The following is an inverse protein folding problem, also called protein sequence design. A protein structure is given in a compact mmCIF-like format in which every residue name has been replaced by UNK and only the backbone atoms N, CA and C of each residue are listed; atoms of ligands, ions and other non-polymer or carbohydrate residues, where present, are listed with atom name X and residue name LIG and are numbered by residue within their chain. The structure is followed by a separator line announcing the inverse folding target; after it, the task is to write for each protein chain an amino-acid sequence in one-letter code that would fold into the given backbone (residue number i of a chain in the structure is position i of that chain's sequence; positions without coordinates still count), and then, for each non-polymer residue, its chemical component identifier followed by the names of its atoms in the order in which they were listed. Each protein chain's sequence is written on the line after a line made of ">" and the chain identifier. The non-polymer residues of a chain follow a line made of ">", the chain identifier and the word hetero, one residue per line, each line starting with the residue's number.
data_IF_504758531261
#
_entry.id   IF_504758531261
#
_cell.length_a   1.000
_cell.length_b   1.000
_cell.length_c   1.000
_cell.angle_alpha   90.00
_cell.angle_beta   90.00
_cell.angle_gamma   90.00
#
_symmetry.space_group_name_H-M   'P 1'
#
loop_
_entity.id
_entity.type
_entity.pdbx_description
1 polymer ?
#
# COMPACT_ATOMS: atom_id res chain seq x y z
N UNK A 1 -32.79 -0.23 12.65
CA UNK A 1 -31.46 -0.25 13.40
C UNK A 1 -30.52 0.49 12.58
N UNK A 2 -29.47 1.10 12.73
CA UNK A 2 -28.43 2.06 12.16
C UNK A 2 -27.37 1.12 11.48
N UNK A 3 -27.11 1.70 9.95
CA UNK A 3 -26.35 0.46 8.97
C UNK A 3 -25.23 2.02 8.14
N UNK A 4 -24.17 1.54 7.44
CA UNK A 4 -23.49 2.18 6.82
C UNK A 4 -24.02 1.52 5.13
N UNK A 5 -24.45 2.49 4.22
CA UNK A 5 -24.63 2.49 2.77
C UNK A 5 -23.74 2.96 1.90
N UNK A 6 -22.69 2.53 1.30
CA UNK A 6 -21.53 3.29 0.70
C UNK A 6 -20.73 4.47 1.64
N UNK A 7 -20.80 4.12 3.11
CA UNK A 7 -19.76 4.95 3.82
C UNK A 7 -20.96 6.05 4.37
N UNK A 8 -22.03 5.98 3.87
CA UNK A 8 -23.28 6.96 4.42
C UNK A 8 -23.85 5.88 5.82
N UNK A 9 -24.14 6.57 7.07
CA UNK A 9 -25.05 6.02 8.10
C UNK A 9 -25.99 6.34 8.11
N UNK A 10 -27.38 5.59 7.73
CA UNK A 10 -28.41 5.70 7.69
C UNK A 10 -29.27 4.51 8.78
N UNK A 11 -30.37 4.94 9.31
CA UNK A 11 -31.37 4.06 9.92
C UNK A 11 -32.46 3.60 8.95
N UNK A 12 -32.38 2.14 9.14
CA UNK A 12 -33.59 1.82 8.22
C UNK A 12 -33.88 0.32 8.85
N UNK A 13 -35.54 -0.01 8.73
CA UNK A 13 -35.99 -0.91 9.16
C UNK A 13 -36.07 -2.25 8.04
N UNK A 14 -35.45 -2.55 7.00
CA UNK A 14 -35.13 -3.88 6.16
C UNK A 14 -34.54 -4.38 6.94
N UNK A 15 -34.84 -6.02 7.02
CA UNK A 15 -33.79 -6.71 7.69
C UNK A 15 -33.13 -7.85 6.87
N UNK A 16 -33.00 -7.67 5.21
CA UNK A 16 -32.17 -8.55 4.59
C UNK A 16 -31.30 -7.33 3.45
N UNK A 17 -30.40 -8.18 2.74
CA UNK A 17 -29.38 -7.29 1.86
C UNK A 17 -30.38 -7.11 0.51
N UNK A 18 -31.39 -8.50 0.45
CA UNK A 18 -32.68 -8.11 -0.65
C UNK A 18 -33.18 -7.05 -0.44
N UNK A 19 -34.12 -7.10 0.50
CA UNK A 19 -34.66 -5.83 0.80
C UNK A 19 -34.29 -4.36 1.05
N UNK A 20 -32.91 -4.69 1.31
CA UNK A 20 -32.19 -2.94 1.24
C UNK A 20 -31.69 -2.64 -0.04
N UNK A 21 -31.46 -3.31 -1.03
CA UNK A 21 -30.96 -3.52 -2.47
C UNK A 21 -32.17 -2.90 -2.85
N UNK A 22 -33.25 -3.81 -2.65
CA UNK A 22 -34.62 -3.47 -3.37
C UNK A 22 -35.18 -1.66 -2.95
N UNK A 23 -34.79 -1.44 -1.77
CA UNK A 23 -35.19 -0.49 -1.51
C UNK A 23 -34.52 0.74 -2.06
N UNK A 24 -33.49 0.94 -2.41
CA UNK A 24 -32.33 1.67 -3.19
C UNK A 24 -32.42 1.74 -4.11
N UNK A 25 -32.08 0.53 -4.81
CA UNK A 25 -31.70 0.42 -6.15
C UNK A 25 -32.59 -0.09 -6.89
N UNK A 26 -34.06 -0.71 -6.87
CA UNK A 26 -34.87 -1.75 -7.15
C UNK A 26 -34.78 -2.91 -7.55
N UNK A 27 -35.27 -3.48 -8.81
CA UNK A 27 -34.92 -5.24 -9.33
C UNK A 27 -33.13 -4.68 -9.97
N UNK A 28 -32.79 -4.01 -9.68
CA UNK A 28 -31.80 -3.60 -10.64
C UNK A 28 -30.71 -4.81 -11.15
N UNK A 29 -30.56 -5.12 -11.77
CA UNK A 29 -29.91 -6.61 -12.32
C UNK A 29 -28.36 -5.91 -12.22
N UNK A 30 -27.76 -4.95 -12.35
CA UNK A 30 -26.47 -4.63 -12.45
C UNK A 30 -25.56 -3.87 -11.10
N UNK A 31 -26.40 -4.19 -10.15
CA UNK A 31 -25.73 -4.07 -8.74
C UNK A 31 -24.61 -5.15 -8.34
N UNK A 32 -23.57 -4.68 -8.01
CA UNK A 32 -22.51 -5.63 -7.21
C UNK A 32 -22.97 -5.16 -5.40
N UNK A 33 -23.11 -6.00 -4.86
CA UNK A 33 -23.75 -6.17 -3.00
C UNK A 33 -22.31 -6.79 -2.69
N UNK A 34 -21.21 -5.96 -1.85
CA UNK A 34 -20.28 -6.01 -0.81
C UNK A 34 -20.79 -5.73 0.61
N UNK A 35 -20.88 -6.70 1.04
CA UNK A 35 -21.01 -6.62 2.51
C UNK A 35 -19.87 -6.93 3.42
N UNK A 36 -19.84 -5.88 4.38
CA UNK A 36 -18.65 -6.18 5.39
C UNK A 36 -17.37 -6.46 4.63
N UNK A 37 -16.92 -5.85 4.00
CA UNK A 37 -15.69 -6.60 2.86
C UNK A 37 -15.83 -7.54 1.95
N UNK A 38 -16.69 -8.29 1.90
CA UNK A 38 -16.69 -9.60 1.28
C UNK A 38 -18.02 -9.42 0.18
N UNK A 39 -17.68 -9.67 -1.15
CA UNK A 39 -18.48 -9.46 -2.60
C UNK A 39 -19.47 -10.64 -2.44
N UNK A 40 -21.02 -10.17 -2.56
CA UNK A 40 -21.91 -11.55 -2.18
C UNK A 40 -23.00 -11.50 -3.11
N UNK A 41 -23.58 -12.62 -3.24
CA UNK A 41 -25.23 -12.86 -3.75
C UNK A 41 -25.93 -13.47 -3.04
N UNK A 42 -25.94 -13.53 -2.24
CA UNK A 42 -26.77 -13.95 -1.29
C UNK A 42 -27.20 -13.15 -0.21
N UNK A 43 -28.58 -13.61 0.48
CA UNK A 43 -29.09 -12.91 1.33
C UNK A 43 -29.22 -13.27 2.56
N UNK A 44 -27.93 -12.23 3.49
CA UNK A 44 -27.98 -12.25 4.13
C UNK A 44 -29.24 -11.33 5.09
N UNK A 45 -29.10 -11.57 6.43
CA UNK A 45 -29.88 -10.72 6.92
C UNK A 45 -28.76 -9.69 7.69
N UNK A 46 -29.38 -8.22 8.00
CA UNK A 46 -28.61 -7.12 8.36
C UNK A 46 -28.90 -6.90 9.97
N UNK A 47 -27.70 -6.32 10.71
CA UNK A 47 -27.85 -5.85 11.86
C UNK A 47 -27.03 -4.92 12.37
N UNK A 48 -27.43 -4.15 13.32
CA UNK A 48 -26.67 -2.58 13.45
C UNK A 48 -25.18 -2.60 13.55
N UNK A 49 -24.80 -1.85 13.07
CA UNK A 49 -23.40 -1.47 12.75
C UNK A 49 -22.93 -2.19 11.37
N UNK A 50 -23.40 -2.64 10.86
CA UNK A 50 -23.34 -3.09 9.77
C UNK A 50 -22.91 -2.19 8.39
N UNK A 51 -21.87 -2.87 7.68
CA UNK A 51 -21.41 -1.91 6.30
C UNK A 51 -21.79 -2.40 5.24
N UNK A 52 -22.74 -1.83 4.37
CA UNK A 52 -23.57 -2.16 3.06
C UNK A 52 -22.56 -1.68 1.81
N UNK A 53 -21.84 -1.65 0.44
CA UNK A 53 -21.33 -1.31 -0.55
C UNK A 53 -22.46 -1.76 -1.82
N UNK A 54 -23.50 -1.03 -2.37
CA UNK A 54 -24.05 -1.29 -3.80
C UNK A 54 -22.95 -0.35 -4.81
N UNK A 55 -22.93 -1.67 -5.27
CA UNK A 55 -21.62 -0.94 -6.31
C UNK A 55 -22.48 -0.76 -8.06
N UNK A 56 -22.65 0.32 -9.00
CA UNK A 56 -23.34 -0.25 -10.05
C UNK A 56 -22.28 -0.04 -11.24
N UNK A 57 -22.67 -1.39 -11.95
CA UNK A 57 -21.72 -2.03 -12.90
C UNK A 57 -21.15 -0.85 -14.32
N UNK A 58 -20.48 -0.07 -14.12
CA UNK A 58 -19.68 0.31 -15.45
C UNK A 58 -20.22 2.00 -15.13
N UNK A 59 -20.71 2.28 -14.12
CA UNK A 59 -20.63 3.90 -13.59
C UNK A 59 -19.34 4.23 -12.28
N UNK A 60 -19.10 5.91 -13.16
CA UNK A 60 -18.43 6.31 -12.07
C UNK A 60 -19.45 6.33 -10.61
N UNK A 61 -19.04 6.15 -9.37
CA UNK A 61 -19.90 6.45 -8.21
C UNK A 61 -19.27 7.88 -7.86
N UNK A 62 -20.63 8.59 -7.30
CA UNK A 62 -20.12 9.90 -6.37
C UNK A 62 -19.15 10.43 -5.80
N UNK A 63 -18.55 11.46 -6.03
CA UNK A 63 -17.01 11.15 -5.01
C UNK A 63 -16.85 11.24 -3.72
N UNK A 64 -17.80 11.17 -2.96
CA UNK A 64 -18.00 11.21 -1.76
C UNK A 64 -18.39 9.76 -0.97
N UNK A 65 -19.45 9.02 -2.28
CA UNK A 65 -18.97 7.40 -2.20
C UNK A 65 -17.70 6.56 -2.64
N UNK A 66 -16.94 7.05 -3.62
CA UNK A 66 -16.18 6.44 -4.33
C UNK A 66 -14.89 6.10 -3.22
N UNK A 67 -14.17 7.25 -2.76
CA UNK A 67 -13.51 6.58 -1.57
C UNK A 67 -14.25 5.88 -0.60
N UNK A 68 -15.59 4.98 0.15
CA UNK A 68 -15.77 4.31 0.56
C UNK A 68 -15.99 3.26 -0.10
N UNK A 69 -16.09 3.20 -1.59
CA UNK A 69 -16.07 2.13 -2.66
C UNK A 69 -15.21 1.53 -3.39
N UNK A 70 -14.16 2.32 -3.28
CA UNK A 70 -12.65 1.98 -3.36
C UNK A 70 -11.82 0.71 -1.90
N UNK A 71 -12.36 1.15 -0.77
CA UNK A 71 -12.18 0.23 0.51
C UNK A 71 -13.25 -0.36 1.03
N UNK A 72 -14.33 -0.81 -0.30
CA UNK A 72 -15.59 -1.32 0.26
C UNK A 72 -14.84 -3.02 0.58
N UNK A 73 -14.30 -3.47 -0.12
CA UNK A 73 -13.60 -4.21 -0.21
C UNK A 73 -12.55 -4.75 0.98
N UNK A 74 -12.15 -4.28 1.91
CA UNK A 74 -11.44 -3.93 2.90
C UNK A 74 -12.29 -4.38 4.14
N UNK A 75 -11.83 -5.38 4.88
CA UNK A 75 -12.31 -5.79 6.37
C UNK A 75 -12.80 -4.45 6.82
N UNK A 76 -13.75 -4.25 7.66
CA UNK A 76 -14.87 -3.50 8.47
C UNK A 76 -13.65 -3.01 9.40
N UNK A 77 -13.50 -1.87 9.41
CA UNK A 77 -12.23 -1.29 10.55
C UNK A 77 -10.72 -0.80 10.26
N UNK A 78 -10.62 -2.12 9.36
CA UNK A 78 -9.18 -1.89 9.12
C UNK A 78 -8.71 -0.70 8.29
N UNK A 79 -10.56 0.43 7.56
CA UNK A 79 -9.45 0.85 6.35
C UNK A 79 -9.75 2.53 7.34
N UNK A 80 -10.10 2.56 8.25
CA UNK A 80 -9.79 4.08 9.37
C UNK A 80 -8.66 3.75 9.51
N UNK A 81 -7.99 2.92 10.07
CA UNK A 81 -6.62 2.87 10.75
C UNK A 81 -6.07 3.08 9.70
N UNK A 82 -5.80 2.66 8.54
CA UNK A 82 -5.26 2.90 7.52
C UNK A 82 -5.16 3.92 6.66
N UNK A 83 -6.30 4.63 6.47
CA UNK A 83 -6.24 5.72 5.85
C UNK A 83 -5.51 6.89 6.93
N UNK A 84 -6.07 6.28 8.65
CA UNK A 84 -5.16 7.60 9.63
C UNK A 84 -3.32 7.61 9.31
N UNK A 85 -2.66 6.60 8.81
CA UNK A 85 -1.74 5.88 8.82
C UNK A 85 -0.68 6.79 7.90
N UNK A 86 0.71 7.21 8.43
CA UNK A 86 1.27 8.12 7.02
C UNK A 86 2.73 6.76 7.02
N UNK A 87 2.90 6.54 5.75
CA UNK A 87 4.49 5.73 5.72
C UNK A 87 5.21 6.49 4.50
N UNK A 88 6.94 6.41 5.24
CA UNK A 88 8.05 6.88 3.95
C UNK A 88 8.59 5.67 3.19
N UNK A 89 9.02 6.08 2.23
CA UNK A 89 9.38 5.34 1.22
C UNK A 89 10.54 5.82 0.79
N UNK A 90 11.48 4.99 1.13
CA UNK A 90 13.40 5.48 0.62
C UNK A 90 13.82 4.71 -0.32
N UNK A 91 13.72 5.13 -1.56
CA UNK A 91 13.99 4.64 -3.03
C UNK A 91 12.60 4.35 -3.43
N UNK A 92 12.78 4.38 -5.04
CA UNK A 92 11.05 4.11 -5.65
C UNK A 92 11.85 3.89 -7.03
N UNK A 93 12.97 2.14 -6.73
CA UNK A 93 13.10 1.12 -8.13
C UNK A 93 12.28 0.33 -7.61
N UNK A 94 12.68 -0.75 -7.93
CA UNK A 94 11.95 -2.18 -7.92
C UNK A 94 10.86 -2.49 -6.71
N UNK A 95 11.69 -2.30 -5.43
CA UNK A 95 10.99 -2.51 -4.04
C UNK A 95 9.36 -1.38 -4.00
N UNK A 96 10.43 -0.12 -3.92
CA UNK A 96 9.93 1.28 -3.53
C UNK A 96 8.17 1.47 -4.54
N UNK A 97 8.80 1.38 -6.00
CA UNK A 97 7.57 1.67 -6.41
C UNK A 97 6.67 1.01 -6.57
N UNK A 98 6.98 -0.81 -6.19
CA UNK A 98 5.87 -1.06 -5.55
C UNK A 98 5.18 -1.38 -4.44
N UNK A 99 6.26 -0.77 -3.37
CA UNK A 99 5.09 -1.10 -2.13
C UNK A 99 4.54 0.29 -2.27
N UNK A 100 4.99 1.50 -3.27
CA UNK A 100 4.09 3.04 -3.31
C UNK A 100 2.49 2.54 -3.89
N UNK A 101 2.59 1.60 -4.36
CA UNK A 101 1.30 1.26 -4.83
C UNK A 101 0.72 0.72 -4.44
N UNK A 102 1.19 -0.65 -3.74
CA UNK A 102 0.21 -1.29 -2.87
C UNK A 102 -0.56 -1.36 -1.92
N UNK A 103 0.34 0.18 -1.05
CA UNK A 103 0.28 0.75 -0.58
C UNK A 103 -0.88 2.14 -0.65
N UNK A 104 -1.11 2.57 -1.93
CA UNK A 104 -1.86 3.19 -2.38
C UNK A 104 -3.47 2.40 -2.56
N UNK A 105 -3.37 1.50 -3.35
CA UNK A 105 -4.57 0.83 -3.44
C UNK A 105 -5.12 -0.15 -2.02
N UNK A 106 -3.97 -0.04 -0.75
CA UNK A 106 -4.53 -0.58 -0.07
C UNK A 106 -4.96 0.64 0.91
N UNK A 107 -5.03 1.86 0.97
CA UNK A 107 -5.66 3.06 1.11
C UNK A 107 -4.83 3.66 2.34
N UNK A 108 -3.37 3.86 2.36
CA UNK A 108 -2.67 4.57 3.49
C UNK A 108 -2.87 6.50 3.18
N UNK A 109 -3.42 6.59 4.46
CA UNK A 109 -4.06 7.92 3.75
C UNK A 109 -2.37 9.02 3.66
N UNK A 110 -1.08 8.83 3.69
CA UNK A 110 -0.59 9.68 3.33
C UNK A 110 1.07 9.28 3.06
N UNK A 111 1.87 8.88 2.12
CA UNK A 111 2.92 8.34 1.87
C UNK A 111 4.08 9.76 1.41
N UNK A 112 5.14 9.27 1.55
CA UNK A 112 6.35 10.25 1.65
C UNK A 112 6.82 9.18 0.64
N UNK A 113 7.35 10.07 -0.44
CA UNK A 113 8.53 9.34 -1.50
C UNK A 113 9.13 9.72 -1.48
N UNK A 114 10.15 9.25 -1.01
CA UNK A 114 11.86 9.89 -1.18
C UNK A 114 12.71 9.33 -2.39
N UNK A 115 12.98 10.01 -3.37
CA UNK A 115 14.15 9.49 -3.98
C UNK A 115 15.17 10.60 -5.22
N UNK A 116 16.07 10.29 -5.55
CA UNK A 116 16.74 11.21 -6.16
C UNK A 116 16.72 11.08 -7.72
N UNK A 117 16.72 10.04 -8.26
CA UNK A 117 16.87 9.49 -9.24
C UNK A 117 15.81 10.21 -10.66
N UNK A 118 15.99 9.72 -12.01
CA UNK A 118 15.09 10.03 -13.01
C UNK A 118 14.39 8.40 -13.38
N UNK A 119 13.96 8.34 -14.60
CA UNK A 119 13.22 7.47 -14.79
C UNK A 119 13.95 6.90 -15.91
N UNK A 120 14.56 5.67 -15.88
CA UNK A 120 15.17 5.76 -17.30
C UNK A 120 14.18 4.02 -17.94
N UNK A 121 15.20 3.63 -19.16
CA UNK A 121 14.36 2.38 -19.88
C UNK A 121 14.51 1.60 -19.10
N UNK A 122 15.74 1.36 -18.43
CA UNK A 122 16.05 -0.17 -17.62
C UNK A 122 15.61 -0.32 -16.48
N UNK A 123 14.86 0.61 -16.45
CA UNK A 123 13.89 0.56 -15.09
C UNK A 123 12.76 -0.20 -15.32
N UNK A 124 11.76 -0.11 -16.73
CA UNK A 124 10.77 -0.44 -16.84
C UNK A 124 10.67 -2.24 -16.66
N UNK A 125 11.03 -2.73 -16.78
CA UNK A 125 10.97 -4.23 -16.63
C UNK A 125 10.70 -4.68 -15.12
N UNK A 126 10.88 -3.60 -13.98
CA UNK A 126 10.20 -3.89 -12.86
C UNK A 126 9.95 -2.87 -11.78
N UNK A 127 9.79 -1.59 -12.26
CA UNK A 127 9.29 -0.75 -11.56
C UNK A 127 8.23 -0.07 -12.38
N UNK A 128 7.11 0.58 -11.42
CA UNK A 128 5.58 0.93 -11.34
C UNK A 128 6.14 2.23 -12.57
N UNK A 129 6.80 2.27 -13.72
CA UNK A 129 6.85 3.29 -14.74
C UNK A 129 6.18 2.60 -15.85
N UNK A 130 5.68 3.75 -16.76
CA UNK A 130 5.12 3.47 -17.20
C UNK A 130 6.12 3.89 -18.65
N UNK A 131 6.11 4.45 -20.14
CA UNK A 131 6.86 4.53 -21.24
C UNK A 131 6.91 6.03 -21.20
N UNK A 132 5.39 6.53 -20.44
CA UNK A 132 5.12 7.80 -20.74
C UNK A 132 5.82 9.05 -19.47
N UNK A 133 6.72 8.43 -18.58
CA UNK A 133 7.41 8.92 -17.38
C UNK A 133 8.80 8.85 -17.93
N UNK A 134 9.34 8.34 -18.66
CA UNK A 134 10.97 7.99 -19.13
C UNK A 134 11.22 9.69 -18.92
N UNK A 135 12.16 10.22 -18.52
CA UNK A 135 13.28 11.58 -18.10
C UNK A 135 12.68 12.39 -17.13
N UNK A 136 11.51 12.04 -16.39
CA UNK A 136 11.21 12.62 -15.05
C UNK A 136 11.59 12.20 -13.84
N UNK A 137 11.62 12.50 -12.83
CA UNK A 137 12.13 12.03 -11.55
C UNK A 137 11.06 10.90 -11.08
N UNK A 138 11.92 10.17 -10.46
CA UNK A 138 11.22 8.95 -9.99
C UNK A 138 9.87 9.26 -8.87
N UNK A 139 9.94 10.29 -8.34
CA UNK A 139 9.21 10.96 -6.96
C UNK A 139 8.12 11.33 -7.86
N UNK A 140 8.40 12.70 -8.90
CA UNK A 140 6.73 12.42 -9.86
C UNK A 140 6.50 11.83 -10.50
N UNK A 141 6.69 10.87 -11.19
CA UNK A 141 6.58 9.92 -12.11
C UNK A 141 5.53 9.02 -11.01
N UNK A 142 5.90 8.45 -9.63
CA UNK A 142 5.08 7.68 -8.76
C UNK A 142 3.63 8.66 -8.17
N UNK A 143 4.31 10.00 -7.88
CA UNK A 143 2.94 10.50 -7.60
C UNK A 143 1.94 10.99 -8.88
N UNK A 144 2.12 10.76 -9.37
CA UNK A 144 1.09 10.68 -10.78
C UNK A 144 0.43 9.71 -11.03
N UNK A 145 0.98 8.31 -10.85
CA UNK A 145 0.87 7.31 -10.90
C UNK A 145 -0.22 6.83 -9.71
N UNK A 146 0.33 7.10 -8.42
CA UNK A 146 -0.61 7.31 -7.37
C UNK A 146 -1.80 7.94 -7.26
N UNK A 147 -2.09 9.15 -7.69
CA UNK A 147 -2.99 9.70 -7.54
C UNK A 147 -4.15 9.56 -9.14
N UNK A 148 -3.68 9.05 -10.33
CA UNK A 148 -4.16 7.78 -11.26
C UNK A 148 -4.54 6.39 -10.15
N UNK A 149 -4.52 6.08 -9.21
CA UNK A 149 -4.99 4.76 -8.31
C UNK A 149 -5.70 5.13 -7.36
N UNK A 150 -5.59 6.19 -6.64
CA UNK A 150 -6.40 6.64 -5.58
C UNK A 150 -6.42 8.49 -5.20
N UNK A 151 -7.20 9.07 -5.57
CA UNK A 151 -7.05 10.45 -5.21
C UNK A 151 -7.30 10.71 -4.40
N UNK A 152 -7.49 10.27 -3.19
CA UNK A 152 -7.90 10.51 -1.58
C UNK A 152 -6.33 10.78 -1.20
N UNK A 153 -4.96 10.16 -1.20
CA UNK A 153 -4.09 10.03 -0.57
C UNK A 153 -3.41 11.26 -0.82
N UNK A 154 -2.90 11.62 0.25
CA UNK A 154 -1.79 12.48 0.53
C UNK A 154 -0.46 11.93 0.29
N UNK A 155 0.18 12.87 -1.03
CA UNK A 155 1.11 12.47 -1.42
C UNK A 155 2.44 13.47 -1.73
N UNK A 156 3.42 13.23 -0.29
CA UNK A 156 4.36 14.24 -0.14
C UNK A 156 6.04 13.66 -1.36
N UNK A 157 6.72 14.80 -1.96
CA UNK A 157 7.66 14.28 -2.29
C UNK A 157 8.73 14.75 -2.01
N UNK A 158 9.82 14.21 -2.11
CA UNK A 158 11.50 14.89 -1.73
C UNK A 158 12.13 14.20 -2.82
N UNK A 159 12.47 15.09 -4.01
CA UNK A 159 13.08 14.74 -5.00
C UNK A 159 14.74 15.15 -4.34
N UNK A 160 15.40 14.49 -3.40
CA UNK A 160 16.84 14.32 -3.08
C UNK A 160 17.59 13.05 -2.51
N UNK A 161 18.32 12.88 -2.49
CA UNK A 161 19.71 11.61 -1.85
C UNK A 161 19.45 11.92 -0.32
N UNK A 162 19.44 10.55 0.04
CA UNK A 162 19.24 10.68 1.98
C UNK A 162 20.69 10.19 1.85
N UNK A 163 20.81 11.16 3.13
CA UNK A 163 22.31 11.18 3.96
C UNK A 163 22.09 10.97 5.26
N UNK A 164 23.16 10.94 6.29
CA UNK A 164 23.14 11.15 7.52
C UNK A 164 23.06 12.36 8.24
N UNK A 165 22.94 13.48 7.46
CA UNK A 165 22.55 15.20 7.55
C UNK A 165 21.19 15.50 7.58
N UNK A 166 20.64 14.70 6.26
CA UNK A 166 19.33 14.74 5.82
C UNK A 166 18.20 14.03 6.61
N UNK A 167 18.56 13.03 7.33
CA UNK A 167 17.38 11.36 7.75
C UNK A 167 16.34 12.15 8.88
N UNK A 168 16.99 12.86 9.82
CA UNK A 168 16.50 13.39 10.59
C UNK A 168 15.16 14.18 10.63
N UNK A 169 15.16 15.37 9.32
CA UNK A 169 14.32 15.74 8.53
C UNK A 169 13.36 15.09 8.33
N UNK A 170 13.96 14.71 7.14
CA UNK A 170 13.11 13.63 5.96
C UNK A 170 12.35 12.71 6.74
N UNK A 171 12.28 12.15 8.06
CA UNK A 171 11.39 11.08 8.36
C UNK A 171 10.93 11.16 9.61
N UNK A 172 10.44 12.83 9.93
CA UNK A 172 10.31 13.28 11.04
C UNK A 172 8.57 12.66 11.09
N UNK A 173 7.95 12.34 10.65
CA UNK A 173 6.58 12.56 10.75
C UNK A 173 5.72 11.33 10.26
N UNK A 174 6.88 10.38 10.12
CA UNK A 174 5.85 8.91 9.98
C UNK A 174 6.11 8.04 10.55
N UNK A 175 5.62 7.07 11.28
CA UNK A 175 5.80 6.31 12.32
C UNK A 175 6.50 4.83 11.40
N UNK A 176 6.05 4.31 10.36
CA UNK A 176 6.69 3.85 9.61
C UNK A 176 7.74 4.01 8.11
N UNK A 177 8.90 3.19 8.29
CA UNK A 177 10.07 3.47 6.68
C UNK A 177 10.03 2.11 6.30
N UNK A 178 9.39 2.29 5.06
CA UNK A 178 10.17 1.23 3.77
C UNK A 178 11.36 1.74 3.36
N UNK A 179 12.55 0.83 3.60
CA UNK A 179 13.66 1.12 3.14
C UNK A 179 13.81 -0.37 1.62
N UNK A 180 14.27 1.05 0.60
CA UNK A 180 14.06 0.16 -0.75
C UNK A 180 15.20 0.38 -1.44
N UNK A 181 16.55 1.15 -0.53
CA UNK A 181 17.99 1.39 -1.66
C UNK A 181 18.21 -0.15 -2.25
N UNK A 182 19.21 -0.07 -3.32
CA UNK A 182 19.56 -0.85 -3.76
C UNK A 182 21.23 -1.24 -3.57
N UNK A 183 21.43 -0.45 -2.43
CA UNK A 183 23.34 0.08 -2.72
C UNK A 183 23.22 -0.66 -1.20
N UNK A 184 24.04 -1.52 -0.08
CA UNK A 184 24.27 -2.13 0.68
C UNK A 184 24.58 -0.95 1.93
N UNK A 185 25.53 -0.08 1.83
CA UNK A 185 26.06 0.76 2.37
C UNK A 185 25.07 2.08 2.34
N UNK A 186 24.04 2.32 1.69
CA UNK A 186 22.94 3.30 1.79
C UNK A 186 21.79 2.78 2.44
N UNK A 187 21.60 1.31 2.58
CA UNK A 187 20.82 0.70 3.29
C UNK A 187 21.07 0.65 4.65
N UNK A 188 22.45 0.16 4.96
CA UNK A 188 23.14 0.30 6.70
C UNK A 188 23.13 1.66 6.91
N UNK A 189 23.61 2.53 6.48
CA UNK A 189 23.47 3.80 6.80
C UNK A 189 21.56 4.80 7.15
N UNK A 190 21.14 4.26 6.57
CA UNK A 190 19.49 4.52 6.44
C UNK A 190 18.99 3.82 7.65
N UNK A 191 19.25 2.64 8.15
CA UNK A 191 18.35 1.46 9.19
C UNK A 191 19.50 2.23 10.51
N UNK A 192 20.48 2.38 10.21
CA UNK A 192 21.57 2.63 11.57
C UNK A 192 21.26 3.48 12.15
N UNK A 193 20.83 5.29 11.57
CA UNK A 193 20.96 6.29 11.50
C UNK A 193 19.40 6.75 12.25
N UNK A 194 18.22 5.61 11.86
CA UNK A 194 16.77 6.08 11.87
C UNK A 194 16.73 5.38 13.22
N UNK A 195 17.44 4.16 13.55
CA UNK A 195 17.21 3.41 14.88
C UNK A 195 18.37 4.25 15.75
N UNK A 196 19.11 4.91 15.54
CA UNK A 196 19.71 5.87 16.42
C UNK A 196 18.58 6.96 16.93
N UNK A 197 18.43 7.95 15.97
CA UNK A 197 17.31 8.90 16.16
C UNK A 197 16.21 8.97 16.58
N UNK A 198 15.35 7.69 15.97
CA UNK A 198 14.25 7.24 16.16
C UNK A 198 13.86 6.05 16.41
N UNK A 199 14.55 5.50 17.70
CA UNK A 199 14.29 4.32 18.32
C UNK A 199 12.91 3.61 17.80
N UNK A 200 11.62 4.09 18.11
CA UNK A 200 10.94 3.69 18.09
C UNK A 200 9.60 3.63 17.01
N UNK A 201 10.02 4.13 15.64
CA UNK A 201 9.56 4.01 14.43
C UNK A 201 9.84 2.58 13.85
N UNK A 202 9.16 1.87 13.25
CA UNK A 202 9.19 0.57 12.28
C UNK A 202 10.02 0.46 10.83
N UNK A 203 11.12 0.10 11.22
CA UNK A 203 11.64 -0.17 9.53
C UNK A 203 11.22 -1.64 9.04
N UNK A 204 10.61 -1.28 7.80
CA UNK A 204 10.76 -2.49 7.19
C UNK A 204 11.79 -2.67 5.70
N UNK A 205 12.60 -3.14 5.96
CA UNK A 205 14.37 -3.21 4.63
C UNK A 205 13.55 -5.07 3.78
N UNK A 206 14.48 -4.73 2.91
CA UNK A 206 14.72 -6.15 1.87
C UNK A 206 16.28 -6.53 2.05
N UNK A 207 16.44 -7.64 1.56
CA UNK A 207 17.65 -8.15 1.28
C UNK A 207 17.45 -9.48 0.21
N UNK A 208 18.21 -9.86 -0.31
CA UNK A 208 17.90 -11.32 -1.47
C UNK A 208 16.80 -11.16 -2.21
N UNK A 209 16.29 -11.18 -3.33
CA UNK A 209 15.22 -11.61 -4.38
C UNK A 209 15.52 -10.91 -5.99
N UNK A 210 17.05 -11.34 -6.30
CA UNK A 210 17.74 -11.00 -7.19
C UNK A 210 17.45 -12.52 -8.39
N UNK A 211 17.31 -12.90 -9.31
CA UNK A 211 16.93 -14.27 -10.29
C UNK A 211 15.66 -14.13 -10.79
N UNK A 212 15.27 -15.79 -10.35
CA UNK A 212 14.29 -16.48 -10.54
C UNK A 212 14.20 -17.66 -9.76
N UNK A 213 14.89 -17.66 -8.73
CA UNK A 213 14.19 -18.77 -7.52
C UNK A 213 13.13 -18.28 -6.96
N UNK A 214 12.76 -20.07 -6.59
CA UNK A 214 11.81 -19.97 -5.77
C UNK A 214 11.08 -18.91 -4.54
N UNK A 215 9.91 -18.24 -5.40
CA UNK A 215 9.21 -17.71 -4.59
C UNK A 215 8.71 -17.66 -2.84
N UNK A 216 8.94 -19.05 -2.33
CA UNK A 216 8.80 -19.50 -1.27
C UNK A 216 10.20 -19.22 -0.35
N UNK A 217 11.37 -18.74 -1.04
CA UNK A 217 12.47 -18.31 -0.50
C UNK A 217 12.42 -17.21 0.43
N UNK A 218 10.96 -16.13 -0.26
CA UNK A 218 11.29 -15.01 0.60
C UNK A 218 10.14 -14.81 1.03
N UNK A 219 11.05 -14.80 2.31
CA UNK A 219 10.18 -14.39 4.01
C UNK A 219 10.61 -12.90 4.61
N UNK A 220 9.42 -12.88 5.22
CA UNK A 220 9.36 -11.72 6.06
C UNK A 220 10.23 -12.36 7.14
N UNK A 221 11.08 -11.77 8.02
CA UNK A 221 11.61 -11.67 9.17
C UNK A 221 11.62 -10.41 10.12
N UNK A 222 11.03 -10.89 11.63
CA UNK A 222 11.27 -9.87 12.20
C UNK A 222 12.97 -10.11 12.90
N UNK A 223 13.67 -8.98 12.87
CA UNK A 223 14.97 -8.66 13.52
C UNK A 223 15.02 -8.08 14.52
N UNK A 224 14.22 -7.01 14.95
CA UNK A 224 14.35 -6.29 16.66
C UNK A 224 12.97 -6.16 16.62
N UNK A 225 12.44 -5.29 17.63
CA UNK A 225 11.08 -5.05 17.42
C UNK A 225 10.29 -4.39 16.66
N UNK A 226 11.46 -3.27 16.37
CA UNK A 226 11.30 -2.01 14.90
C UNK A 226 11.67 -2.19 13.93
N UNK A 227 12.96 -3.50 13.60
CA UNK A 227 13.21 -3.67 12.04
C UNK A 227 13.04 -5.27 11.97
N UNK A 228 12.05 -5.01 10.72
CA UNK A 228 11.82 -6.21 9.89
C UNK A 228 12.72 -6.47 8.09
N UNK A 229 12.72 -7.64 7.97
CA UNK A 229 13.62 -7.81 6.98
C UNK A 229 12.77 -8.90 5.98
N UNK A 230 12.69 -8.85 4.78
CA UNK A 230 11.91 -9.17 3.99
C UNK A 230 13.02 -9.78 2.68
N UNK A 231 12.60 -10.98 2.32
CA UNK A 231 13.73 -11.72 1.34
C UNK A 231 14.42 -12.77 1.16
N UNK A 232 14.92 -13.44 0.69
CA UNK A 232 15.63 -14.56 0.96
C UNK A 232 17.49 -14.31 1.24
N UNK A 233 18.17 -13.59 1.79
CA UNK A 233 19.07 -12.87 2.07
C UNK A 233 20.22 -13.46 1.62
N UNK A 234 19.84 -14.16 0.37
CA UNK A 234 20.89 -15.41 -0.58
C UNK A 234 21.04 -14.56 -1.81
N UNK A 235 20.20 -14.11 -2.76
CA UNK A 235 20.22 -13.48 -3.75
C UNK A 235 20.20 -12.43 -4.21
N UNK A 236 21.35 -11.98 -4.48
CA UNK A 236 22.20 -10.39 -4.85
C UNK A 236 22.09 -10.25 -6.04
N UNK A 237 21.71 -9.36 -6.90
CA UNK A 237 22.26 -8.61 -8.42
C UNK A 237 23.26 -9.13 -8.54
N UNK A 238 23.51 -9.44 -9.86
CA UNK A 238 25.20 -9.90 -9.94
C UNK A 238 25.60 -9.97 -11.50
N UNK A 239 26.05 -9.87 -12.38
CA UNK A 239 26.43 -10.59 -13.61
C UNK A 239 25.84 -12.03 -13.64
N UNK A 240 24.75 -11.99 -14.77
CA UNK A 240 24.04 -12.98 -14.83
C UNK A 240 23.02 -13.43 -14.31
N UNK A 241 22.52 -12.60 -12.88
CA UNK A 241 21.50 -12.44 -12.28
C UNK A 241 20.92 -11.13 -11.96
N UNK A 242 19.95 -10.52 -12.62
CA UNK A 242 19.45 -9.61 -12.88
C UNK A 242 18.26 -9.23 -12.06
N UNK A 243 17.39 -8.34 -11.55
CA UNK A 243 16.13 -8.29 -10.73
C UNK A 243 15.18 -8.69 -11.82
N UNK A 244 14.06 -9.41 -11.55
CA UNK A 244 13.26 -9.96 -12.28
C UNK A 244 11.67 -9.36 -11.62
N UNK A 245 10.73 -9.13 -12.27
CA UNK A 245 9.88 -8.42 -12.14
C UNK A 245 8.92 -9.07 -10.80
N UNK A 246 8.68 -10.49 -11.21
CA UNK A 246 7.66 -11.27 -10.15
C UNK A 246 8.25 -11.38 -8.59
N UNK A 247 9.65 -11.61 -9.04
CA UNK A 247 10.21 -11.71 -7.59
C UNK A 247 10.61 -10.32 -6.89
N UNK A 248 10.95 -9.75 -7.33
CA UNK A 248 10.82 -8.84 -7.04
C UNK A 248 9.69 -7.73 -6.24
N UNK A 249 8.39 -7.71 -6.76
CA UNK A 249 7.47 -7.90 -6.59
C UNK A 249 6.81 -8.63 -5.46
N UNK A 250 7.15 -9.72 -5.14
CA UNK A 250 6.70 -10.35 -3.93
C UNK A 250 7.50 -9.92 -2.81
N UNK A 251 8.77 -9.28 -3.20
CA UNK A 251 9.48 -8.83 -1.94
C UNK A 251 8.78 -8.20 -1.59
N UNK A 252 8.45 -7.17 -2.17
CA UNK A 252 8.05 -5.91 -2.21
C UNK A 252 6.30 -6.11 -1.44
N UNK A 253 5.61 -6.85 -1.82
CA UNK A 253 4.60 -7.53 -1.23
C UNK A 253 4.40 -8.30 0.35
N UNK A 254 5.92 -8.50 0.69
CA UNK A 254 6.29 -8.93 1.66
C UNK A 254 6.81 -7.51 2.35
N UNK A 255 7.05 -6.41 2.00
CA UNK A 255 7.56 -5.48 2.64
C UNK A 255 5.96 -4.65 2.80
N UNK A 256 4.73 -4.78 2.48
CA UNK A 256 4.03 -3.91 1.90
C UNK A 256 2.42 -4.59 2.65
N UNK A 257 3.01 -5.64 2.81
CA UNK A 257 1.87 -6.85 4.18
C UNK A 257 2.28 -6.28 5.41
N UNK A 258 3.74 -6.06 5.34
CA UNK A 258 4.24 -6.08 7.12
C UNK A 258 4.03 -4.87 7.49
N UNK A 259 3.75 -4.20 6.37
CA UNK A 259 3.67 -2.25 6.87
C UNK A 259 2.42 -2.46 7.24
N UNK A 260 1.42 -3.08 6.39
CA UNK A 260 -0.27 -2.99 7.01
C UNK A 260 -0.44 -3.76 8.28
N UNK A 261 0.32 -4.76 8.26
CA UNK A 261 0.43 -5.30 9.62
C UNK A 261 0.49 -4.88 10.89
N UNK A 262 1.69 -3.87 10.46
CA UNK A 262 2.01 -2.87 11.51
C UNK A 262 1.46 -1.83 12.17
N UNK A 263 0.81 -1.01 10.86
CA UNK A 263 -0.15 -0.43 11.09
C UNK A 263 -1.51 -1.24 11.96
N UNK A 264 -2.26 -1.81 11.53
CA UNK A 264 -3.09 -2.97 12.33
C UNK A 264 -2.52 -2.85 13.86
N UNK A 265 -1.11 -2.64 14.34
CA UNK A 265 -0.89 -3.39 15.40
C UNK A 265 0.17 -5.13 15.88
N UNK A 266 0.02 -5.65 14.78
CA UNK A 266 0.03 -6.69 14.44
C UNK A 266 1.73 -7.04 14.17
N UNK A 267 2.72 -7.69 14.86
CA UNK A 267 4.31 -7.65 15.00
C UNK A 267 4.48 -8.73 14.64
N UNK A 268 4.52 -10.00 14.97
CA UNK A 268 5.15 -10.97 14.52
C UNK A 268 4.55 -11.70 13.00
N UNK A 269 5.60 -12.51 12.89
CA UNK A 269 5.84 -12.79 11.48
C UNK A 269 5.68 -14.17 11.39
#
# INVERSE_FOLDING_TARGET
>A
MNIKINGKPITTNCSTLHDLRKKHYGDEKNIITIFNGFQTFDDYKISENDEVNFIEKGKMPPKDEFESLMCARHTPHVFEKVKASKVAIAGLGGLGSNIAVNLARTGVGHLHLIDFDIVEPSNLNRQQYKIKHLGLYKTEALKNEIEEINPFIKVTIDTVKVTEKNIQSLFKNEDIICEAFDNPTAKAMLVNTLLEYYPLKKIVSASGMAGYESSNTIVTKKITDNFYLCGDRATGAMVGRGLMAPRVSICAGHQSNMVLRLILGIKEV
#
